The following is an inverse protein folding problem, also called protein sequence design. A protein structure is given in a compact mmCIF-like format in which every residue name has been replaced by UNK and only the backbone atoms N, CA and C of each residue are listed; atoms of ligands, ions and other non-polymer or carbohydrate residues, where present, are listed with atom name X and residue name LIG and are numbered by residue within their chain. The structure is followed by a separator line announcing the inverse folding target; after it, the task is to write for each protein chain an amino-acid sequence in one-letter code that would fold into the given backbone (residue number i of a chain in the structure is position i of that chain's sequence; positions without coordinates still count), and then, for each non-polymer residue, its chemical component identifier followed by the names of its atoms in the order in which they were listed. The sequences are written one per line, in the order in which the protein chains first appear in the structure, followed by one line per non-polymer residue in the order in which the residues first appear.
data_IF_987441023000
#
_entry.id   IF_987441023000
#
_cell.length_a   1.000
_cell.length_b   1.000
_cell.length_c   1.000
_cell.angle_alpha   90.00
_cell.angle_beta   90.00
_cell.angle_gamma   90.00
#
_symmetry.space_group_name_H-M   'P 1'
#
loop_
_entity.id
_entity.type
_entity.pdbx_description
1 polymer ?
#
# COMPACT_ATOMS: atom_id res chain seq x y z
N UNK A 1 -24.25 8.35 -0.82
CA UNK A 1 -22.99 7.84 -0.18
C UNK A 1 -22.65 8.39 0.62
N UNK A 2 -22.12 7.99 1.72
CA UNK A 2 -22.44 9.09 3.38
C UNK A 2 -20.69 8.37 3.60
N UNK A 3 -20.10 9.97 3.31
CA UNK A 3 -18.72 10.33 3.93
C UNK A 3 -19.17 10.33 5.55
N UNK A 4 -18.95 9.12 6.32
CA UNK A 4 -19.11 8.74 7.63
C UNK A 4 -20.18 9.35 8.09
N UNK A 5 -21.36 8.83 7.65
CA UNK A 5 -22.91 8.92 8.51
C UNK A 5 -22.90 8.62 9.44
N UNK A 6 -21.93 8.80 10.88
CA UNK A 6 -22.66 8.19 12.22
C UNK A 6 -22.96 7.23 12.07
N UNK A 7 -22.37 6.00 12.73
CA UNK A 7 -23.01 4.52 12.84
C UNK A 7 -22.75 5.02 14.44
N UNK A 8 -24.26 4.52 15.33
CA UNK A 8 -24.47 5.38 16.55
C UNK A 8 -24.19 4.71 17.74
N UNK A 9 -23.15 3.69 17.74
CA UNK A 9 -22.62 2.87 18.57
C UNK A 9 -21.78 2.99 19.13
N UNK A 10 -20.65 4.16 19.17
CA UNK A 10 -19.29 4.45 19.71
C UNK A 10 -19.13 5.69 19.71
N UNK A 11 -19.36 6.60 20.76
CA UNK A 11 -19.04 8.30 20.67
C UNK A 11 -17.89 8.78 20.04
N UNK A 12 -18.36 9.66 18.63
CA UNK A 12 -17.02 9.66 17.85
C UNK A 12 -16.52 10.72 17.86
N UNK A 13 -15.24 10.67 18.84
CA UNK A 13 -14.15 11.82 18.49
C UNK A 13 -14.51 12.70 17.59
N UNK A 14 -14.70 14.08 17.55
CA UNK A 14 -15.16 14.96 16.02
C UNK A 14 -13.64 14.82 15.30
N UNK A 15 -13.82 15.05 14.03
CA UNK A 15 -12.13 15.47 13.61
C UNK A 15 -11.62 16.36 13.49
N UNK A 16 -11.74 16.97 14.38
CA UNK A 16 -11.69 18.75 14.90
C UNK A 16 -10.38 18.29 16.04
N UNK A 17 -10.80 16.75 16.50
CA UNK A 17 -9.57 16.60 17.69
C UNK A 17 -8.91 15.96 17.28
N UNK A 18 -8.40 15.16 16.06
CA UNK A 18 -7.83 13.87 15.43
C UNK A 18 -6.38 14.49 14.99
N UNK A 19 -5.62 13.68 15.97
CA UNK A 19 -4.22 13.83 15.89
C UNK A 19 -3.98 13.32 14.34
N UNK A 20 -2.57 13.68 13.80
CA UNK A 20 -2.11 13.25 12.86
C UNK A 20 -2.18 11.47 12.69
N UNK A 21 -1.52 10.90 14.02
CA UNK A 21 -2.19 9.82 13.94
C UNK A 21 -3.64 8.79 13.82
N UNK A 22 -4.79 9.60 14.40
CA UNK A 22 -6.24 9.10 13.94
C UNK A 22 -5.90 9.46 12.22
N UNK A 23 -5.64 10.58 12.04
CA UNK A 23 -5.96 10.34 10.41
C UNK A 23 -5.63 9.38 9.30
N UNK A 24 -4.11 9.15 10.17
CA UNK A 24 -3.52 7.68 9.68
C UNK A 24 -4.33 6.45 9.88
N UNK A 25 -5.14 6.52 11.11
CA UNK A 25 -6.17 5.54 11.07
C UNK A 25 -7.65 5.60 10.56
N UNK A 26 -7.97 6.47 10.10
CA UNK A 26 -9.50 6.57 9.18
C UNK A 26 -9.07 5.86 7.77
N UNK A 27 -10.01 5.24 7.54
CA UNK A 27 -9.83 4.42 6.09
C UNK A 27 -10.64 5.54 5.42
N UNK A 28 -11.67 6.46 5.29
CA UNK A 28 -12.26 7.19 4.63
C UNK A 28 -10.91 8.61 4.19
N UNK A 29 -10.24 8.68 5.48
CA UNK A 29 -9.16 9.57 5.16
C UNK A 29 -8.03 8.95 4.07
N UNK A 30 -7.72 7.37 4.37
CA UNK A 30 -6.84 7.10 3.96
C UNK A 30 -7.36 6.79 2.79
N UNK A 31 -8.55 6.51 1.89
CA UNK A 31 -9.52 6.46 0.99
C UNK A 31 -9.06 7.30 -0.25
N UNK A 32 -9.50 8.97 0.46
CA UNK A 32 -9.00 10.00 0.17
C UNK A 32 -7.56 10.35 -0.50
N UNK A 33 -6.62 9.74 0.33
CA UNK A 33 -4.76 10.10 0.05
C UNK A 33 -4.97 9.46 -0.90
N UNK A 34 -4.66 7.65 -1.00
CA UNK A 34 -4.58 7.55 -1.89
C UNK A 34 -5.57 6.59 -3.46
N UNK A 35 -6.68 7.45 -3.29
CA UNK A 35 -7.24 7.14 -4.32
C UNK A 35 -8.54 8.42 -4.24
N UNK A 36 -8.60 9.46 -4.31
CA UNK A 36 -9.29 11.12 -4.53
C UNK A 36 -10.50 11.04 -5.15
N UNK A 37 -11.72 10.02 -4.99
CA UNK A 37 -13.10 10.55 -5.61
C UNK A 37 -13.58 12.00 -5.39
N UNK A 38 -14.19 12.32 -7.06
CA UNK A 38 -14.52 13.58 -6.78
C UNK A 38 -15.28 14.29 -5.48
N UNK A 39 -16.25 13.36 -4.96
CA UNK A 39 -16.89 13.19 -3.77
C UNK A 39 -15.96 13.44 -2.12
N UNK A 40 -14.84 12.67 -2.20
CA UNK A 40 -13.54 12.85 -1.09
C UNK A 40 -13.58 13.97 -1.17
N UNK A 41 -13.22 14.51 -2.52
CA UNK A 41 -12.28 15.66 -2.44
C UNK A 41 -12.78 17.10 -2.13
N UNK A 42 -14.05 17.18 -2.67
CA UNK A 42 -15.13 18.36 -1.87
C UNK A 42 -14.95 18.01 -0.36
N UNK A 43 -15.55 17.02 0.40
CA UNK A 43 -15.54 16.69 1.70
C UNK A 43 -14.06 17.30 2.28
N UNK A 44 -13.02 16.80 1.85
CA UNK A 44 -11.70 17.05 2.79
C UNK A 44 -11.10 18.68 2.54
N UNK A 45 -11.79 19.15 1.13
CA UNK A 45 -11.52 20.70 0.96
C UNK A 45 -12.34 21.16 2.03
N UNK A 46 -13.67 21.34 1.95
CA UNK A 46 -14.58 21.66 2.95
C UNK A 46 -13.84 21.91 4.22
N UNK A 47 -13.35 20.83 5.04
CA UNK A 47 -13.12 20.59 6.40
C UNK A 47 -11.61 21.36 6.06
N UNK A 48 -10.75 21.67 5.43
CA UNK A 48 -9.55 22.20 5.39
C UNK A 48 -9.83 23.87 5.48
N UNK A 49 -10.87 24.38 5.04
CA UNK A 49 -11.35 25.82 4.83
C UNK A 49 -11.94 25.83 6.13
N UNK A 50 -12.29 24.93 7.01
CA UNK A 50 -13.55 25.32 8.09
C UNK A 50 -11.87 25.31 9.15
N UNK A 51 -11.15 24.09 9.34
CA UNK A 51 -10.18 24.06 9.81
C UNK A 51 -8.76 24.17 9.66
N UNK A 52 -8.19 25.24 9.65
CA UNK A 52 -6.93 25.74 8.59
C UNK A 52 -5.80 25.35 10.20
N UNK A 53 -6.25 25.11 11.41
CA UNK A 53 -5.32 24.59 12.27
C UNK A 53 -4.60 23.47 12.31
N UNK A 54 -5.45 22.46 11.05
CA UNK A 54 -5.71 20.87 10.96
C UNK A 54 -4.63 20.52 9.64
N UNK A 55 -4.38 21.77 9.13
CA UNK A 55 -3.74 21.57 7.38
C UNK A 55 -2.27 20.90 7.89
N UNK A 56 -1.95 21.30 8.63
CA UNK A 56 -0.63 20.67 9.18
C UNK A 56 -0.42 18.97 9.77
N UNK A 57 -1.62 18.67 10.39
CA UNK A 57 -1.58 17.23 10.38
C UNK A 57 -2.64 16.41 9.63
N UNK A 58 -3.56 17.09 9.08
CA UNK A 58 -3.58 16.43 7.60
C UNK A 58 -2.02 16.07 6.30
N UNK A 59 -1.91 17.16 6.06
CA UNK A 59 -0.40 17.19 5.13
C UNK A 59 0.80 15.95 5.97
N UNK A 60 0.85 16.26 7.11
CA UNK A 60 1.56 14.74 7.83
C UNK A 60 0.69 13.67 7.43
N UNK A 61 -0.25 13.14 7.98
CA UNK A 61 -0.88 12.49 7.93
C UNK A 61 -0.70 11.35 6.59
N UNK A 62 -0.72 12.61 5.54
CA UNK A 62 -1.06 12.70 4.41
C UNK A 62 0.63 11.65 3.74
N UNK A 63 1.19 12.76 3.66
CA UNK A 63 3.41 12.35 3.68
C UNK A 63 3.35 10.89 4.46
N UNK A 64 2.93 10.17 5.37
CA UNK A 64 3.18 8.99 6.14
C UNK A 64 2.40 7.80 5.26
N UNK A 65 1.09 8.02 4.54
CA UNK A 65 0.12 7.17 4.27
C UNK A 65 0.92 6.88 2.78
N UNK A 66 0.88 8.40 2.19
CA UNK A 66 1.73 8.25 1.03
C UNK A 66 2.75 7.25 0.74
N UNK A 67 3.43 7.74 2.15
CA UNK A 67 5.32 6.61 2.15
C UNK A 67 5.16 5.00 2.66
N UNK A 68 4.03 4.84 3.13
CA UNK A 68 4.06 3.52 3.53
C UNK A 68 2.78 2.30 2.16
N UNK A 69 2.21 3.29 1.92
CA UNK A 69 1.77 2.88 0.19
C UNK A 69 2.43 2.52 -0.72
N UNK A 70 3.29 3.46 -0.81
CA UNK A 70 4.46 3.15 -2.11
C UNK A 70 5.44 2.71 -1.37
N UNK A 71 5.86 2.04 -0.67
CA UNK A 71 5.97 0.50 -0.31
C UNK A 71 5.46 -0.76 -0.81
N UNK A 72 4.64 -1.25 -0.96
CA UNK A 72 3.39 -1.71 -1.32
C UNK A 72 2.99 -1.55 -2.76
N UNK A 73 3.88 -1.85 -3.60
CA UNK A 73 4.34 -2.29 -4.64
C UNK A 73 3.83 -3.67 -4.87
N UNK A 74 2.31 -3.73 -5.03
CA UNK A 74 1.83 -5.45 -5.39
C UNK A 74 2.52 -6.04 -6.75
N UNK A 75 3.59 -6.60 -6.98
CA UNK A 75 4.20 -6.94 -8.36
C UNK A 75 2.78 -7.01 -9.11
N UNK A 76 2.83 -6.73 -10.22
CA UNK A 76 2.10 -6.96 -11.49
C UNK A 76 1.50 -8.75 -11.63
N UNK A 77 0.55 -9.17 -12.01
CA UNK A 77 0.70 -10.64 -12.80
C UNK A 77 2.02 -11.32 -13.52
N UNK A 78 2.22 -9.74 -13.99
CA UNK A 78 2.91 -10.51 -15.12
C UNK A 78 4.94 -10.57 -14.49
N UNK A 79 4.76 -9.45 -13.61
CA UNK A 79 6.15 -9.57 -12.77
C UNK A 79 6.22 -10.84 -12.02
N UNK A 80 5.00 -11.50 -11.22
CA UNK A 80 5.04 -12.40 -10.65
C UNK A 80 4.62 -13.69 -11.28
N UNK A 81 4.62 -13.63 -12.43
CA UNK A 81 4.34 -14.75 -13.57
C UNK A 81 6.11 -14.55 -14.15
N UNK A 82 6.55 -13.89 -14.33
CA UNK A 82 8.00 -13.88 -14.80
C UNK A 82 9.18 -14.23 -13.71
N UNK A 83 8.84 -13.69 -12.01
CA UNK A 83 9.59 -14.39 -11.42
C UNK A 83 9.20 -15.59 -11.09
N UNK A 84 8.01 -16.77 -11.32
CA UNK A 84 7.59 -17.63 -11.09
C UNK A 84 8.13 -18.54 -12.05
N UNK A 85 8.43 -17.98 -13.68
CA UNK A 85 9.24 -18.72 -14.44
C UNK A 85 10.64 -18.90 -13.95
N UNK A 86 11.26 -17.80 -13.32
CA UNK A 86 12.59 -18.05 -12.94
C UNK A 86 13.32 -18.45 -11.92
N UNK A 87 12.22 -18.86 -11.13
CA UNK A 87 12.35 -19.79 -10.07
C UNK A 87 12.17 -21.30 -10.54
N UNK A 88 11.31 -21.61 -10.84
CA UNK A 88 11.30 -23.18 -11.90
C UNK A 88 12.39 -23.66 -12.45
N UNK A 89 12.86 -22.70 -13.67
CA UNK A 89 14.17 -22.21 -14.62
C UNK A 89 15.27 -22.57 -13.63
N UNK A 90 15.48 -21.77 -12.53
CA UNK A 90 16.92 -22.89 -11.79
C UNK A 90 17.01 -23.94 -11.23
N UNK A 91 15.33 -23.94 -10.22
CA UNK A 91 15.29 -25.53 -10.09
C UNK A 91 15.93 -26.64 -10.95
N UNK A 92 15.14 -26.58 -12.12
CA UNK A 92 15.18 -27.88 -12.67
C UNK A 92 16.73 -27.66 -13.91
N UNK A 93 17.67 -26.41 -13.37
CA UNK A 93 18.97 -26.10 -13.88
C UNK A 93 19.66 -27.23 -12.92
N UNK A 94 19.68 -27.23 -11.67
CA UNK A 94 20.36 -27.41 -10.69
C UNK A 94 20.49 -29.22 -10.92
N UNK A 95 19.69 -29.92 -11.88
CA UNK A 95 19.38 -31.05 -11.82
C UNK A 95 20.27 -31.78 -12.66
N UNK A 96 21.23 -31.16 -13.23
CA UNK A 96 22.12 -31.95 -14.41
C UNK A 96 22.81 -31.93 -13.40
N UNK A 97 23.40 -33.28 -13.63
CA UNK A 97 24.63 -34.85 -13.08
C UNK A 97 25.64 -33.76 -13.60
N UNK A 98 27.14 -33.31 -12.90
CA UNK A 98 28.18 -33.01 -13.42
C UNK A 98 28.57 -34.29 -13.89
N UNK A 99 28.97 -34.13 -15.26
CA UNK A 99 29.31 -35.24 -16.39
C UNK A 99 30.47 -35.87 -15.99
N UNK A 100 30.77 -36.60 -14.99
CA UNK A 100 32.40 -37.49 -14.31
C UNK A 100 33.22 -37.37 -15.65
N UNK A 101 34.25 -37.23 -15.59
CA UNK A 101 35.46 -37.22 -16.66
C UNK A 101 35.88 -38.73 -17.25
N UNK A 102 35.42 -38.67 -18.64
CA UNK A 102 35.15 -40.35 -19.23
C UNK A 102 36.73 -41.02 -18.72
N UNK A 103 36.86 -41.43 -18.18
CA UNK A 103 38.11 -41.92 -17.68
C UNK A 103 38.58 -43.44 -18.82
N UNK A 104 39.31 -42.73 -19.86
CA UNK A 104 39.63 -43.51 -20.97
C UNK A 104 40.08 -45.13 -20.49
N UNK A 105 39.75 -46.25 -20.73
CA UNK A 105 40.85 -47.59 -20.71
C UNK A 105 42.36 -47.34 -21.42
N UNK A 106 42.64 -47.68 -20.38
CA UNK A 106 44.12 -47.58 -20.69
C UNK A 106 44.49 -49.51 -21.53
N UNK A 107 45.19 -49.54 -22.97
CA UNK A 107 45.34 -50.64 -23.03
C UNK A 107 46.42 -51.88 -22.18
#
# INVERSE_FOLDING_TARGET
MLFNQYHADTEPMPYPTFTTTDFCKDPDFIGWVTAPTPESDRFWQAFLLENPHKIADIRQASEYIKTIHFQEITPSQQDLARLKQRIWSDINHFGRPVQAPEHRPDP
#
